data_IF_423605396391
#
_entry.id   IF_423605396391
#
_cell.length_a   1.000
_cell.length_b   1.000
_cell.length_c   1.000
_cell.angle_alpha   90.00
_cell.angle_beta   90.00
_cell.angle_gamma   90.00
#
_symmetry.space_group_name_H-M   'P 1'
#
loop_
_entity.id
_entity.type
_entity.pdbx_description
1 polymer ?
#
# COMPACT_ATOMS: atom_id res chain seq x y z
N UNK A 1 -1.12 -35.19 7.91
CA UNK A 1 -2.90 -35.45 7.98
C UNK A 1 -3.38 -34.13 7.88
N UNK A 2 -4.75 -34.18 7.61
CA UNK A 2 -5.76 -33.42 7.32
C UNK A 2 -5.99 -32.24 7.72
N UNK A 3 -5.81 -32.56 9.47
CA UNK A 3 -5.60 -31.58 10.35
C UNK A 3 -4.63 -30.24 10.32
N UNK A 4 -3.28 -30.97 10.02
CA UNK A 4 -2.20 -29.82 9.56
C UNK A 4 -3.10 -28.58 8.32
N UNK A 5 -3.41 -29.31 7.65
CA UNK A 5 -3.78 -28.51 5.90
C UNK A 5 -5.02 -27.59 6.98
N UNK A 6 -5.85 -27.81 7.55
CA UNK A 6 -6.91 -26.89 8.71
C UNK A 6 -6.18 -25.84 9.30
N UNK A 7 -5.07 -26.08 9.81
CA UNK A 7 -4.42 -25.31 10.84
C UNK A 7 -3.76 -24.39 9.57
N UNK A 8 -3.38 -24.56 8.64
CA UNK A 8 -2.53 -23.94 7.69
C UNK A 8 -3.49 -22.69 7.22
N UNK A 9 -4.69 -23.78 6.60
CA UNK A 9 -5.91 -22.73 6.04
C UNK A 9 -6.54 -21.72 6.97
N UNK A 10 -6.23 -21.71 8.04
CA UNK A 10 -7.02 -20.81 9.65
C UNK A 10 -5.63 -19.76 9.12
N UNK A 11 -4.67 -19.90 9.17
CA UNK A 11 -3.67 -19.22 9.55
C UNK A 11 -3.13 -18.26 7.98
N UNK A 12 -3.30 -18.49 6.83
CA UNK A 12 -3.41 -18.36 5.43
C UNK A 12 -4.69 -17.10 5.83
N UNK A 13 -5.33 -17.42 6.06
CA UNK A 13 -7.01 -16.54 6.35
C UNK A 13 -6.52 -15.63 7.53
N UNK A 14 -5.93 -16.07 8.65
CA UNK A 14 -5.78 -15.03 9.35
C UNK A 14 -4.74 -13.77 9.13
N UNK A 15 -3.86 -13.81 8.09
CA UNK A 15 -2.87 -13.22 7.60
C UNK A 15 -3.29 -12.52 6.62
N UNK A 16 -3.80 -12.57 5.83
CA UNK A 16 -4.54 -12.65 4.72
C UNK A 16 -5.22 -11.41 5.32
N UNK A 17 -6.16 -11.70 6.27
CA UNK A 17 -7.45 -10.51 6.57
C UNK A 17 -6.68 -9.69 7.58
N UNK A 18 -5.81 -9.52 8.29
CA UNK A 18 -4.93 -8.91 9.02
C UNK A 18 -4.20 -7.80 8.59
N UNK A 19 -3.89 -8.60 7.35
CA UNK A 19 -2.61 -7.67 6.26
C UNK A 19 -3.80 -6.51 5.53
N UNK A 20 -4.75 -7.02 4.97
CA UNK A 20 -6.09 -6.57 4.35
C UNK A 20 -7.01 -5.57 5.23
N UNK A 21 -6.90 -5.95 6.36
CA UNK A 21 -8.01 -4.31 7.06
C UNK A 21 -6.93 -3.71 7.50
N UNK A 22 -5.48 -4.54 8.22
CA UNK A 22 -4.54 -3.31 8.89
C UNK A 22 -4.05 -2.25 7.90
N UNK A 23 -3.71 -2.81 6.41
CA UNK A 23 -3.10 -2.54 5.79
C UNK A 23 -4.25 -0.99 4.88
N UNK A 24 -5.32 -1.62 4.88
CA UNK A 24 -6.77 -0.31 4.81
C UNK A 24 -6.52 0.71 6.01
N UNK A 25 -6.79 0.41 6.68
CA UNK A 25 -6.80 1.71 7.78
C UNK A 25 -5.71 2.53 7.48
N UNK A 26 -4.50 2.06 8.23
CA UNK A 26 -3.48 2.53 7.75
C UNK A 26 -3.01 3.40 6.29
N UNK A 27 -3.75 2.92 5.35
CA UNK A 27 -3.92 4.32 3.82
C UNK A 27 -4.56 4.86 3.67
N UNK A 28 -5.97 4.65 4.44
CA UNK A 28 -6.91 5.77 5.00
C UNK A 28 -6.43 6.51 6.07
N UNK A 29 -5.74 6.53 6.83
CA UNK A 29 -5.48 7.44 7.69
C UNK A 29 -4.39 8.42 6.88
N UNK A 30 -3.47 7.79 6.65
CA UNK A 30 -2.32 8.69 5.67
C UNK A 30 -2.77 9.22 4.73
N UNK A 31 -3.70 8.59 3.96
CA UNK A 31 -4.44 9.30 3.05
C UNK A 31 -4.84 10.31 3.45
N UNK A 32 -6.23 10.64 4.40
CA UNK A 32 -6.59 11.66 5.12
C UNK A 32 -5.74 12.87 5.53
N UNK A 33 -4.38 12.43 6.17
CA UNK A 33 -3.78 13.25 7.21
C UNK A 33 -2.60 13.94 6.15
N UNK A 34 -2.11 12.93 5.28
CA UNK A 34 -0.59 13.72 4.48
C UNK A 34 -0.84 13.46 3.00
N UNK A 35 -1.84 12.95 2.49
CA UNK A 35 -1.89 12.62 1.36
C UNK A 35 -1.57 11.26 0.51
N UNK A 36 -1.58 10.17 -0.14
CA UNK A 36 -0.87 9.22 -0.73
C UNK A 36 -0.86 9.10 -2.03
N UNK A 37 -0.60 10.14 -2.95
CA UNK A 37 -0.04 10.08 -4.12
C UNK A 37 -0.30 11.77 -4.83
N UNK A 38 0.34 12.18 -5.63
CA UNK A 38 0.33 13.41 -6.38
C UNK A 38 -0.43 13.34 -7.32
N UNK A 39 -0.89 14.65 -7.97
CA UNK A 39 -1.69 15.33 -8.54
C UNK A 39 -1.64 14.44 -9.88
N UNK A 40 -2.43 14.32 -10.83
CA UNK A 40 -2.27 14.04 -11.84
C UNK A 40 -1.13 14.58 -12.95
N UNK A 41 -1.23 15.78 -12.77
CA UNK A 41 -0.10 16.50 -13.64
C UNK A 41 1.09 16.41 -13.04
N UNK A 42 1.10 16.83 -11.82
CA UNK A 42 2.49 15.98 -11.30
C UNK A 42 3.17 14.78 -11.47
N UNK A 43 2.05 13.59 -11.72
CA UNK A 43 2.73 12.74 -11.96
C UNK A 43 2.72 12.49 -13.65
N UNK A 44 2.18 13.43 -14.48
CA UNK A 44 3.06 13.16 -15.87
C UNK A 44 3.78 14.38 -16.14
N UNK A 45 4.30 15.06 -15.20
CA UNK A 45 5.82 16.07 -15.40
C UNK A 45 6.71 15.55 -14.95
N UNK A 46 6.31 14.32 -14.35
CA UNK A 46 7.41 13.48 -13.81
C UNK A 46 7.90 13.27 -12.23
N UNK A 47 8.03 12.69 -11.45
CA UNK A 47 8.42 12.56 -9.45
C UNK A 47 10.01 13.54 -9.93
N UNK A 48 10.43 13.18 -10.22
CA UNK A 48 12.15 13.30 -10.26
C UNK A 48 12.59 14.42 -10.73
N UNK A 49 11.44 15.33 -11.50
CA UNK A 49 11.48 16.87 -11.96
C UNK A 49 10.46 17.44 -10.37
N UNK A 50 9.41 16.94 -9.93
CA UNK A 50 8.36 17.49 -8.90
C UNK A 50 9.21 17.50 -8.16
N UNK A 51 9.07 16.31 -7.49
CA UNK A 51 9.76 15.97 -5.80
C UNK A 51 11.22 16.11 -5.75
N UNK A 52 11.95 15.77 -6.94
CA UNK A 52 13.61 15.95 -6.47
C UNK A 52 14.31 17.09 -7.28
N UNK A 53 13.43 17.70 -8.31
CA UNK A 53 14.42 18.81 -9.09
C UNK A 53 15.35 18.01 -9.88
N UNK A 54 15.22 17.26 -10.44
CA UNK A 54 16.43 16.45 -11.41
C UNK A 54 15.59 16.91 -13.07
N UNK A 55 16.39 16.99 -12.92
CA UNK A 55 15.95 17.80 -15.11
C UNK A 55 17.30 16.67 -15.93
N UNK A 56 16.64 15.60 -16.16
CA UNK A 56 17.62 14.81 -17.18
C UNK A 56 17.67 15.93 -18.76
N UNK A 57 19.07 16.37 -18.78
CA UNK A 57 19.51 17.11 -19.26
C UNK A 57 20.00 16.42 -20.78
#
# INVERSE_FOLDING_TARGET
SLAQVKIQAIAVAATVTYTAVATLVILLVVGAVVGLRVSQEEEREGLDVVLHGERLG
#
